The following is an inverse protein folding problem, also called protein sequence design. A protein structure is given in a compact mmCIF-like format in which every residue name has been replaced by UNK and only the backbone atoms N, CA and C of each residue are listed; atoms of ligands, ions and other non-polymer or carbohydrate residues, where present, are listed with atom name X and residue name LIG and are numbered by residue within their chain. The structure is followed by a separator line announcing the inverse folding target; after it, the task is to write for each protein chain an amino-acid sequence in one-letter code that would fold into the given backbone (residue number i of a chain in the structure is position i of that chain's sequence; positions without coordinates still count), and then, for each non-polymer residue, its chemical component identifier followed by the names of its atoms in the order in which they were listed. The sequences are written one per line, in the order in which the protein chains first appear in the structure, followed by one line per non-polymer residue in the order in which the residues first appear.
data_IF_041676012430
#
_entry.id   IF_041676012430
#
_cell.length_a   1.000
_cell.length_b   1.000
_cell.length_c   1.000
_cell.angle_alpha   90.00
_cell.angle_beta   90.00
_cell.angle_gamma   90.00
#
_symmetry.space_group_name_H-M   'P 1'
#
loop_
_entity.id
_entity.type
_entity.pdbx_description
1 polymer ?
#
# COMPACT_ATOMS: atom_id res chain seq x y z
N UNK A 1 15.30 -14.32 17.03
CA UNK A 1 16.19 -13.10 16.48
C UNK A 1 15.86 -12.23 15.83
N UNK A 2 15.34 -11.05 16.48
CA UNK A 2 14.36 -9.75 15.73
C UNK A 2 16.08 -9.65 14.83
N UNK A 3 15.61 -9.86 13.66
CA UNK A 3 16.84 -9.11 11.85
C UNK A 3 15.89 -7.61 12.65
N UNK A 4 17.42 -7.13 12.99
CA UNK A 4 17.50 -5.41 13.20
C UNK A 4 18.13 -5.10 11.76
N UNK A 5 16.52 -4.41 10.73
CA UNK A 5 16.88 -4.17 9.55
C UNK A 5 17.45 -2.45 9.39
N UNK A 6 18.19 -1.84 8.78
CA UNK A 6 19.14 -0.48 8.72
C UNK A 6 17.97 0.26 8.48
N UNK A 7 17.52 0.09 7.33
CA UNK A 7 16.34 1.03 7.18
C UNK A 7 15.05 0.88 7.64
N UNK A 8 14.79 -0.04 8.62
CA UNK A 8 13.63 0.02 9.68
C UNK A 8 12.45 1.09 9.66
N UNK A 9 13.23 2.68 9.98
CA UNK A 9 12.48 3.82 9.98
C UNK A 9 12.13 4.59 8.74
N UNK A 10 12.80 4.41 7.68
CA UNK A 10 12.60 4.68 6.28
C UNK A 10 11.54 3.98 5.48
N UNK A 11 11.24 2.49 5.73
CA UNK A 11 10.68 1.61 5.58
C UNK A 11 9.21 1.57 6.01
N UNK A 12 9.14 1.78 7.03
CA UNK A 12 8.04 2.23 8.06
C UNK A 12 7.35 3.35 7.19
N UNK A 13 7.96 4.77 7.42
CA UNK A 13 7.64 6.22 6.57
C UNK A 13 7.40 5.64 5.49
N UNK A 14 7.86 4.78 4.40
CA UNK A 14 7.39 4.84 3.11
C UNK A 14 6.04 4.44 3.11
N UNK A 15 5.97 3.12 3.68
CA UNK A 15 4.39 2.43 3.67
C UNK A 15 3.66 3.02 4.30
N UNK A 16 3.40 4.04 5.06
CA UNK A 16 2.72 5.07 6.15
C UNK A 16 2.32 6.21 5.04
N UNK A 17 3.10 6.21 4.38
CA UNK A 17 2.71 7.46 3.13
C UNK A 17 1.91 6.73 2.33
N UNK A 18 2.59 5.83 1.77
CA UNK A 18 2.23 4.81 0.79
C UNK A 18 0.75 4.72 1.08
N UNK A 19 0.56 4.43 1.92
CA UNK A 19 -1.42 3.96 2.58
C UNK A 19 -1.63 5.07 3.20
N UNK A 20 -1.49 6.49 3.43
CA UNK A 20 -2.11 7.45 3.35
C UNK A 20 -2.48 8.33 1.48
N UNK A 21 -1.40 8.17 0.96
CA UNK A 21 -1.77 8.53 -0.25
C UNK A 21 -2.43 7.59 -0.85
N UNK A 22 -2.67 6.48 -0.78
CA UNK A 22 -3.50 5.37 -0.91
C UNK A 22 -5.00 5.95 -0.41
N UNK A 23 -5.36 6.18 1.03
CA UNK A 23 -6.59 6.57 1.57
C UNK A 23 -7.00 7.92 0.43
N UNK A 24 -6.55 8.82 0.62
CA UNK A 24 -6.55 9.92 0.29
C UNK A 24 -7.40 9.76 -1.58
N UNK A 25 -6.33 9.01 -2.01
CA UNK A 25 -6.91 8.67 -3.32
C UNK A 25 -8.27 8.07 -3.86
N UNK A 26 -8.42 7.41 -2.56
CA UNK A 26 -9.61 6.34 -2.60
C UNK A 26 -10.84 7.55 -2.62
N UNK A 27 -10.56 8.62 -1.54
CA UNK A 27 -11.59 9.62 -1.06
C UNK A 27 -12.05 10.21 -2.01
N UNK A 28 -11.16 10.60 -3.07
CA UNK A 28 -11.22 11.68 -3.96
C UNK A 28 -11.70 11.04 -5.01
N UNK A 29 -11.53 9.72 -5.55
CA UNK A 29 -11.95 8.50 -6.77
C UNK A 29 -13.34 8.51 -6.19
N UNK A 30 -14.08 8.44 -4.85
CA UNK A 30 -15.78 8.71 -4.41
C UNK A 30 -16.14 9.76 -4.54
N UNK A 31 -15.64 11.24 -4.31
CA UNK A 31 -15.76 12.30 -4.48
C UNK A 31 -15.66 12.70 -6.04
N UNK A 32 -15.61 11.67 -7.09
CA UNK A 32 -15.74 11.96 -8.43
C UNK A 32 -14.70 13.24 -8.71
N UNK A 33 -13.50 13.34 -7.83
CA UNK A 33 -12.96 14.79 -8.14
C UNK A 33 -11.93 14.01 -9.10
N UNK A 34 -11.27 14.58 -10.30
CA UNK A 34 -10.12 14.04 -10.84
C UNK A 34 -8.83 14.32 -10.00
N UNK A 35 -8.51 13.04 -10.10
CA UNK A 35 -7.35 12.85 -9.84
C UNK A 35 -6.00 12.19 -10.78
N UNK A 36 -4.80 12.04 -11.31
CA UNK A 36 -4.07 12.27 -11.62
C UNK A 36 -3.38 10.86 -11.35
N UNK A 37 -3.12 10.58 -9.74
CA UNK A 37 -2.81 9.34 -9.13
C UNK A 37 -3.66 8.26 -9.53
N UNK A 38 -5.06 8.55 -9.82
CA UNK A 38 -6.53 7.39 -9.69
C UNK A 38 -6.03 6.84 -10.91
N UNK A 39 -6.22 5.23 -11.14
CA UNK A 39 -6.38 4.57 -12.52
C UNK A 39 -7.70 3.71 -12.03
N UNK A 40 -8.07 3.54 -12.77
CA UNK A 40 -9.82 2.39 -12.68
C UNK A 40 -9.44 1.34 -13.61
N UNK A 41 -8.35 -0.08 -13.05
CA UNK A 41 -7.99 -0.72 -14.14
C UNK A 41 -8.97 -1.97 -14.08
N UNK A 42 -10.19 -2.07 -13.50
CA UNK A 42 -10.99 -3.01 -13.55
C UNK A 42 -12.40 -2.30 -14.64
N UNK A 43 -12.21 -1.41 -14.98
CA UNK A 43 -13.28 -0.70 -16.07
C UNK A 43 -15.08 -0.61 -16.06
N UNK A 44 -15.36 -1.10 -15.28
CA UNK A 44 -16.76 -1.10 -15.02
C UNK A 44 -17.14 -2.79 -13.99
N UNK A 45 -16.15 -2.89 -12.66
CA UNK A 45 -16.77 -3.39 -12.03
C UNK A 45 -17.28 -1.91 -11.18
N UNK A 46 -18.49 -2.37 -10.12
CA UNK A 46 -18.88 -1.68 -9.47
C UNK A 46 -18.32 -1.17 -8.25
N UNK A 47 -18.18 -0.39 -8.51
CA UNK A 47 -17.00 1.30 -7.66
C UNK A 47 -17.11 1.19 -6.49
N UNK A 48 -18.61 0.75 -5.97
CA UNK A 48 -18.55 0.67 -3.92
C UNK A 48 -17.56 -0.37 -3.76
N UNK A 49 -18.16 -1.84 -4.66
CA UNK A 49 -16.69 -2.49 -4.29
C UNK A 49 -15.64 -2.74 -4.60
N UNK A 50 -15.40 -2.13 -5.59
CA UNK A 50 -13.94 -1.76 -5.63
C UNK A 50 -13.60 -0.86 -4.82
N UNK A 51 -13.88 0.52 -4.19
CA UNK A 51 -13.58 0.99 -2.99
C UNK A 51 -13.52 0.41 -1.44
N UNK A 52 -14.03 -0.76 -1.23
CA UNK A 52 -14.27 -1.88 -0.16
C UNK A 52 -13.00 -2.31 -0.39
N UNK A 53 -13.11 -3.27 -1.28
CA UNK A 53 -11.27 -3.77 -1.60
C UNK A 53 -10.48 -3.07 -1.05
N UNK A 54 -9.80 -1.79 -1.72
CA UNK A 54 -9.50 -1.05 -1.77
C UNK A 54 -8.97 -0.68 -0.49
N UNK A 55 -9.89 -0.21 0.20
CA UNK A 55 -10.23 0.32 1.77
C UNK A 55 -9.42 -0.93 2.36
N UNK A 56 -9.71 -2.58 2.43
CA UNK A 56 -9.38 -3.06 3.21
C UNK A 56 -7.85 -3.48 2.72
N UNK A 57 -7.42 -3.32 1.32
CA UNK A 57 -5.26 -3.24 1.32
C UNK A 57 -5.60 -1.89 1.73
N UNK A 58 -5.69 -1.11 2.18
CA UNK A 58 -5.01 0.25 2.16
C UNK A 58 -5.37 0.04 4.07
N UNK A 59 -5.96 -0.58 4.53
CA UNK A 59 -5.66 -0.62 5.94
C UNK A 59 -4.66 -2.13 6.64
N UNK A 60 -4.73 -3.01 5.58
CA UNK A 60 -3.59 -3.89 5.68
C UNK A 60 -2.30 -3.67 5.23
N UNK A 61 -2.09 -2.45 4.57
CA UNK A 61 -0.81 -1.97 4.34
C UNK A 61 -0.61 -0.74 5.85
N UNK A 62 -1.17 0.08 6.25
CA UNK A 62 -1.21 1.05 7.84
C UNK A 62 -1.01 -0.37 8.58
N UNK A 63 -1.76 -1.67 9.01
CA UNK A 63 -1.10 -2.23 9.35
C UNK A 63 -0.37 -3.04 9.72
N UNK A 64 0.91 -3.55 9.07
CA UNK A 64 1.85 -3.65 8.27
C UNK A 64 3.04 -2.61 8.64
N UNK A 65 2.36 -1.51 8.61
CA UNK A 65 3.55 -0.24 9.59
C UNK A 65 3.39 0.02 10.04
N UNK A 66 2.12 0.03 10.48
CA UNK A 66 2.54 0.39 12.73
C UNK A 66 2.58 -0.42 13.42
N UNK A 67 2.94 -1.82 13.06
CA UNK A 67 2.95 -3.41 13.91
C UNK A 67 4.36 -3.61 13.38
N UNK A 68 5.74 -3.43 13.27
CA UNK A 68 6.94 -3.96 12.56
C UNK A 68 7.36 -4.85 12.87
N UNK A 69 7.55 -5.07 14.32
CA UNK A 69 7.79 -5.89 15.38
C UNK A 69 7.18 -7.03 16.43
N UNK A 70 5.69 -6.84 15.46
CA UNK A 70 4.75 -8.38 16.48
C UNK A 70 4.20 -9.12 14.65
N UNK A 71 4.36 -10.07 14.92
CA UNK A 71 4.28 -11.37 13.77
C UNK A 71 2.95 -10.71 12.96
N UNK A 72 2.87 -9.95 11.87
CA UNK A 72 2.42 -10.34 10.85
C UNK A 72 3.15 -11.02 10.07
N UNK A 73 3.32 -12.64 9.88
CA UNK A 73 4.21 -13.19 9.16
C UNK A 73 4.24 -12.75 7.70
N UNK A 74 4.32 -11.47 6.51
CA UNK A 74 4.00 -10.95 5.40
C UNK A 74 5.60 -10.44 5.62
N UNK A 75 6.31 -11.28 4.77
CA UNK A 75 7.27 -11.30 4.45
C UNK A 75 7.34 -9.60 3.00
N UNK A 76 8.42 -9.17 2.75
CA UNK A 76 8.65 -7.93 2.42
C UNK A 76 7.87 -8.70 0.81
N UNK A 77 8.20 -9.50 0.50
CA UNK A 77 6.98 -9.37 -1.21
C UNK A 77 5.57 -9.50 -0.65
N UNK A 78 4.94 -9.75 0.53
CA UNK A 78 3.53 -9.33 0.39
C UNK A 78 3.31 -7.92 0.76
N UNK A 79 4.12 -6.86 1.30
CA UNK A 79 4.33 -5.64 0.95
C UNK A 79 4.26 -5.30 -0.56
N UNK A 80 4.89 -5.79 -1.60
CA UNK A 80 4.73 -5.78 -2.69
C UNK A 80 3.88 -6.20 -3.66
N UNK A 81 3.32 -7.30 -3.06
CA UNK A 81 2.10 -8.09 -3.77
C UNK A 81 0.71 -6.57 -3.32
N UNK A 82 0.85 -6.31 -1.81
CA UNK A 82 0.06 -5.21 -1.56
C UNK A 82 -0.04 -3.60 -2.20
N UNK A 83 0.99 -3.43 -2.53
CA UNK A 83 1.32 -2.26 -3.36
C UNK A 83 1.22 -2.47 -5.02
N UNK A 84 0.85 -3.61 -5.61
CA UNK A 84 0.36 -3.55 -6.69
C UNK A 84 -0.72 -3.76 -6.49
N UNK A 85 -1.80 -4.47 -5.49
CA UNK A 85 -3.00 -4.44 -5.21
C UNK A 85 -3.46 -3.04 -5.35
N UNK A 86 -2.88 -2.09 -4.59
CA UNK A 86 -2.99 -1.06 -4.24
C UNK A 86 -3.45 0.14 -5.22
N UNK A 87 -2.61 -0.51 -6.57
CA UNK A 87 -2.61 -0.07 -8.14
C UNK A 87 -4.00 -0.21 -8.78
N UNK A 88 -4.25 -2.05 -8.55
CA UNK A 88 -5.16 -2.32 -9.29
C UNK A 88 -6.77 -2.49 -8.93
N UNK A 89 -6.88 -2.14 -7.77
CA UNK A 89 -7.90 -1.48 -7.61
C UNK A 89 -8.19 -0.23 -7.01
N UNK A 90 -7.61 0.71 -7.52
CA UNK A 90 -7.83 2.25 -7.66
C UNK A 90 -7.24 3.16 -6.60
N UNK A 91 -6.65 3.08 -5.27
CA UNK A 91 -6.06 3.31 -4.06
C UNK A 91 -4.90 4.32 -4.99
N UNK A 92 -4.50 4.25 -6.24
CA UNK A 92 -3.70 5.31 -6.91
C UNK A 92 -2.07 4.68 -7.16
N UNK A 93 -1.85 5.16 -8.32
CA UNK A 93 -0.13 5.17 -8.39
C UNK A 93 0.89 5.08 -7.67
N UNK A 94 1.13 6.79 -7.26
CA UNK A 94 1.54 6.86 -5.93
C UNK A 94 1.84 6.00 -4.93
N UNK A 95 0.64 5.56 -4.19
CA UNK A 95 0.43 4.84 -3.59
C UNK A 95 1.07 3.22 -3.34
N UNK A 96 0.99 2.99 -4.60
CA UNK A 96 1.53 1.48 -4.71
C UNK A 96 3.40 1.90 -4.88
N UNK A 97 3.38 2.61 -6.04
CA UNK A 97 5.15 2.87 -5.99
C UNK A 97 5.98 3.60 -4.53
N UNK A 98 5.21 3.83 -3.54
CA UNK A 98 5.74 4.25 -2.25
C UNK A 98 5.76 3.12 -1.52
N UNK A 99 4.83 2.20 -1.40
CA UNK A 99 4.82 0.76 -1.06
C UNK A 99 5.43 -0.32 -1.73
N UNK A 100 6.02 -0.07 -2.79
CA UNK A 100 6.59 -1.35 -3.65
C UNK A 100 7.90 -0.99 -2.99
N UNK A 101 8.77 0.37 -3.09
CA UNK A 101 10.00 0.75 -2.75
C UNK A 101 9.84 0.33 -1.29
N UNK A 102 9.31 0.32 -0.45
CA UNK A 102 9.83 0.17 0.75
C UNK A 102 9.60 -1.14 0.58
N UNK A 103 8.97 -2.05 0.08
CA UNK A 103 8.85 -3.59 -0.39
C UNK A 103 10.60 -3.81 -0.75
N UNK A 104 10.64 -3.23 -1.91
CA UNK A 104 12.31 -3.82 -2.41
C UNK A 104 13.39 -3.22 -1.59
N UNK A 105 13.48 -2.71 -0.84
CA UNK A 105 14.30 -2.12 0.18
C UNK A 105 14.12 -3.22 1.79
N UNK A 106 13.21 -3.66 1.86
CA UNK A 106 12.92 -4.27 2.90
C UNK A 106 13.32 -6.18 2.74
N UNK A 107 12.91 -6.23 1.26
CA UNK A 107 13.30 -7.94 0.53
C UNK A 107 14.73 -7.55 0.12
N UNK A 108 15.65 -6.43 0.25
CA UNK A 108 17.17 -6.17 -0.19
C UNK A 108 17.76 -6.91 1.01
N UNK A 109 17.46 -5.98 2.53
CA UNK A 109 17.94 -5.93 3.79
C UNK A 109 17.82 -7.70 4.32
N UNK A 110 16.53 -8.68 3.58
CA UNK A 110 16.43 -8.98 4.21
C UNK A 110 17.50 -10.58 3.10
N UNK A 111 17.92 -10.39 2.40
CA UNK A 111 18.72 -11.39 1.32
C UNK A 111 20.46 -11.16 2.16
#
# INVERSE_FOLDING_TARGET
MAKHYKNQQIMKFLTIIGALVGLVTLILGIAGIPNYGFVDPLLGLNAILNFIVALVIVVLTFLVALKPNRPLPFHWLVLFILGILLVVFGAGIWAGVLVIIAALIGLIEDL
#
